data_IF_977675617160
#
_entry.id   IF_977675617160
#
_cell.length_a   1.000
_cell.length_b   1.000
_cell.length_c   1.000
_cell.angle_alpha   90.00
_cell.angle_beta   90.00
_cell.angle_gamma   90.00
#
_symmetry.space_group_name_H-M   'P 1'
#
loop_
_entity.id
_entity.type
_entity.pdbx_description
1 polymer ?
#
# COMPACT_ATOMS: atom_id res chain seq x y z
N UNK A 1 -73.79 -31.67 -29.22
CA UNK A 1 -74.17 -32.68 -29.96
C UNK A 1 -73.15 -33.58 -29.98
N UNK A 2 -73.54 -34.81 -29.74
CA UNK A 2 -72.23 -36.05 -29.20
C UNK A 2 -71.88 -36.87 -30.44
N UNK A 3 -70.55 -37.02 -30.62
CA UNK A 3 -70.02 -38.13 -31.15
C UNK A 3 -68.70 -39.07 -30.16
N UNK A 4 -68.71 -39.73 -29.86
CA UNK A 4 -67.96 -40.77 -29.35
C UNK A 4 -66.71 -41.52 -30.47
N UNK A 5 -65.75 -42.05 -29.96
CA UNK A 5 -64.93 -42.90 -30.06
C UNK A 5 -63.56 -42.92 -30.90
N UNK A 6 -62.99 -44.39 -31.18
CA UNK A 6 -61.92 -44.61 -30.29
C UNK A 6 -60.08 -44.84 -30.98
N UNK A 7 -59.28 -45.26 -29.88
CA UNK A 7 -58.15 -45.89 -30.48
C UNK A 7 -56.87 -45.50 -30.00
N UNK A 8 -56.40 -45.76 -29.03
CA UNK A 8 -55.44 -47.15 -29.39
C UNK A 8 -54.62 -47.26 -29.98
N UNK A 9 -52.69 -47.22 -29.30
CA UNK A 9 -51.70 -48.00 -29.35
C UNK A 9 -50.85 -47.35 -28.55
N UNK A 10 -50.07 -48.47 -27.69
CA UNK A 10 -49.50 -48.31 -26.62
C UNK A 10 -47.80 -48.07 -26.78
N UNK A 11 -47.01 -48.59 -26.08
CA UNK A 11 -45.60 -47.92 -25.70
C UNK A 11 -44.68 -48.39 -26.63
N UNK A 12 -43.69 -47.49 -26.15
CA UNK A 12 -42.11 -48.06 -27.01
C UNK A 12 -41.31 -47.86 -26.03
N UNK A 13 -40.87 -49.14 -24.81
CA UNK A 13 -39.75 -48.84 -23.90
C UNK A 13 -38.08 -49.35 -24.63
N UNK A 14 -37.63 -48.28 -24.84
CA UNK A 14 -35.67 -48.29 -25.54
C UNK A 14 -35.13 -48.95 -24.13
N UNK A 15 -34.92 -50.42 -24.39
CA UNK A 15 -34.04 -50.73 -23.59
C UNK A 15 -32.95 -50.45 -23.52
N UNK A 16 -31.88 -49.78 -22.48
CA UNK A 16 -30.38 -49.25 -22.55
C UNK A 16 -29.74 -50.72 -21.97
N UNK A 17 -28.94 -51.84 -23.03
CA UNK A 17 -27.90 -52.49 -22.26
C UNK A 17 -26.46 -51.96 -21.50
N UNK A 18 -26.13 -51.81 -20.55
CA UNK A 18 -24.88 -51.68 -19.87
C UNK A 18 -24.23 -52.81 -19.66
N UNK A 19 -22.86 -53.02 -20.12
CA UNK A 19 -22.04 -54.19 -20.06
C UNK A 19 -21.06 -53.93 -18.96
N UNK A 20 -21.47 -54.95 -18.06
CA UNK A 20 -20.20 -55.01 -16.79
C UNK A 20 -19.03 -55.17 -17.06
N UNK A 21 -18.11 -54.70 -16.50
CA UNK A 21 -16.64 -54.69 -16.83
C UNK A 21 -16.16 -54.93 -15.19
N UNK A 22 -16.20 -55.95 -14.19
CA UNK A 22 -15.61 -56.32 -13.36
C UNK A 22 -13.94 -55.66 -13.35
N UNK A 23 -13.72 -54.37 -11.89
CA UNK A 23 -12.25 -54.08 -11.88
C UNK A 23 -11.17 -55.57 -11.06
N UNK A 24 -11.01 -55.98 -11.35
CA UNK A 24 -9.71 -56.87 -10.56
C UNK A 24 -9.40 -55.95 -9.45
N UNK A 25 -8.93 -56.78 -7.98
CA UNK A 25 -8.87 -56.15 -6.88
C UNK A 25 -7.36 -55.66 -6.57
N UNK A 26 -7.04 -54.96 -6.14
CA UNK A 26 -5.49 -54.85 -5.68
C UNK A 26 -5.27 -55.21 -4.73
N UNK A 27 -3.83 -55.60 -4.31
CA UNK A 27 -3.52 -56.26 -3.46
C UNK A 27 -3.00 -55.03 -2.38
N UNK A 28 -2.97 -54.75 -1.31
CA UNK A 28 -2.84 -53.89 0.12
C UNK A 28 -0.78 -54.17 -0.26
N UNK A 29 -0.63 -52.74 -0.78
CA UNK A 29 1.08 -52.78 -0.66
C UNK A 29 1.21 -51.50 0.76
N UNK A 30 2.07 -52.11 1.82
CA UNK A 30 2.04 -51.11 3.08
C UNK A 30 2.32 -49.89 2.62
N UNK A 31 1.55 -48.94 3.18
CA UNK A 31 1.36 -47.50 2.83
C UNK A 31 2.36 -46.72 3.77
N UNK A 32 3.50 -45.92 2.98
CA UNK A 32 4.57 -45.31 3.56
C UNK A 32 4.03 -44.37 4.62
N UNK A 33 4.19 -43.82 5.67
CA UNK A 33 3.58 -43.03 6.27
C UNK A 33 3.87 -41.20 5.79
N UNK A 34 2.79 -40.60 5.52
CA UNK A 34 2.83 -39.75 4.65
C UNK A 34 3.96 -38.50 5.57
N UNK A 35 4.01 -37.97 4.53
CA UNK A 35 4.71 -36.74 4.70
C UNK A 35 4.56 -35.36 5.40
N UNK A 36 4.94 -34.54 6.91
CA UNK A 36 3.56 -33.68 7.28
C UNK A 36 3.38 -32.93 6.38
N UNK A 37 2.36 -32.03 5.84
CA UNK A 37 2.00 -30.88 5.16
C UNK A 37 2.73 -30.07 5.50
N UNK A 38 3.20 -29.54 4.31
CA UNK A 38 4.24 -28.05 4.42
C UNK A 38 2.74 -26.84 4.72
N UNK A 39 3.30 -26.47 5.81
CA UNK A 39 2.60 -24.92 6.40
C UNK A 39 2.03 -24.35 4.90
N UNK A 40 0.87 -23.96 4.81
CA UNK A 40 0.96 -22.95 3.36
C UNK A 40 1.26 -21.55 4.07
N UNK A 41 2.15 -21.07 3.49
CA UNK A 41 2.81 -19.62 3.36
C UNK A 41 1.37 -18.76 2.80
N UNK A 42 0.39 -17.87 3.67
CA UNK A 42 -0.01 -17.30 3.18
C UNK A 42 0.84 -16.32 2.91
N UNK A 43 0.14 -15.62 1.46
CA UNK A 43 0.92 -14.59 0.86
C UNK A 43 1.08 -13.15 1.55
N UNK A 44 2.23 -12.41 1.44
CA UNK A 44 2.03 -11.28 2.21
C UNK A 44 0.99 -10.30 2.15
N UNK A 45 0.64 -9.47 3.20
CA UNK A 45 -0.50 -8.20 2.72
C UNK A 45 0.11 -7.56 2.41
N UNK A 46 -0.98 -7.11 1.10
CA UNK A 46 -0.60 -6.47 0.20
C UNK A 46 -0.05 -5.05 0.52
N UNK A 47 1.40 -4.09 0.28
CA UNK A 47 2.00 -3.04 0.81
C UNK A 47 1.25 -2.14 0.03
N UNK A 48 0.12 -1.09 1.16
CA UNK A 48 -0.44 0.00 0.70
C UNK A 48 0.25 0.88 -0.69
N UNK A 49 -0.06 1.15 -2.02
CA UNK A 49 0.19 1.52 -3.03
C UNK A 49 -0.17 3.17 -2.80
N UNK A 50 0.18 4.06 -1.91
CA UNK A 50 -0.08 4.97 -2.81
C UNK A 50 -0.19 5.73 -3.60
N UNK A 51 -0.80 5.71 -4.38
CA UNK A 51 -0.72 6.42 -5.84
C UNK A 51 -0.42 7.81 -6.06
N UNK A 52 0.63 8.76 -6.43
CA UNK A 52 0.22 10.16 -5.88
C UNK A 52 -0.93 10.63 -6.71
N UNK A 53 -1.30 11.11 -6.63
CA UNK A 53 -2.89 12.20 -7.33
C UNK A 53 -2.03 12.94 -8.44
N UNK A 54 -2.98 13.03 -10.01
CA UNK A 54 -1.63 13.59 -10.85
C UNK A 54 -2.76 15.00 -11.25
N UNK A 55 -3.07 15.71 -9.94
CA UNK A 55 -3.41 17.10 -9.94
C UNK A 55 -2.84 18.22 -9.31
N UNK A 56 -1.78 18.77 -9.30
CA UNK A 56 -1.47 20.19 -9.06
C UNK A 56 -1.56 20.52 -7.75
N UNK A 57 -1.01 20.11 -6.85
CA UNK A 57 -0.81 21.09 -5.96
C UNK A 57 0.82 21.63 -5.82
N UNK A 58 1.55 22.81 -5.70
CA UNK A 58 3.21 22.79 -5.59
C UNK A 58 3.27 22.64 -3.62
N UNK A 59 2.55 22.01 -2.82
CA UNK A 59 2.86 21.53 -1.81
C UNK A 59 2.91 20.39 -1.32
N UNK A 60 2.56 19.64 -2.07
CA UNK A 60 2.92 17.94 -2.24
C UNK A 60 4.51 18.07 -2.17
N UNK A 61 5.29 18.08 -1.43
CA UNK A 61 6.69 18.11 -1.72
C UNK A 61 6.88 16.61 -1.15
N UNK A 62 6.81 15.64 -2.68
CA UNK A 62 7.49 14.24 -2.24
C UNK A 62 8.77 14.45 -1.96
N UNK A 63 9.25 14.41 -0.60
CA UNK A 63 10.61 13.92 -0.37
C UNK A 63 11.23 12.98 -0.31
N UNK A 64 11.26 12.17 -1.75
CA UNK A 64 12.14 11.45 -1.94
C UNK A 64 13.74 11.00 -1.40
N UNK A 65 13.90 9.86 -0.96
CA UNK A 65 15.17 8.97 -0.37
C UNK A 65 15.99 10.12 -1.89
N UNK A 66 17.02 10.41 -1.72
CA UNK A 66 18.23 10.59 -2.38
C UNK A 66 19.16 9.44 -2.70
N UNK A 67 19.39 8.45 -1.49
CA UNK A 67 20.02 7.61 -1.63
C UNK A 67 19.74 5.98 -0.65
N UNK A 68 20.15 5.15 -1.60
CA UNK A 68 19.72 3.94 -0.65
C UNK A 68 20.28 4.12 0.98
N UNK A 69 19.09 4.03 1.79
CA UNK A 69 18.97 3.79 2.99
C UNK A 69 18.54 5.71 3.41
N UNK A 70 18.36 6.43 2.64
CA UNK A 70 17.50 7.54 3.12
C UNK A 70 16.51 7.43 3.59
N UNK A 71 15.97 8.04 4.59
CA UNK A 71 14.70 7.89 5.38
C UNK A 71 13.62 8.54 4.11
N UNK A 72 12.67 8.70 3.96
CA UNK A 72 11.96 9.92 2.46
C UNK A 72 10.14 9.58 2.81
N UNK A 73 9.36 10.25 2.15
CA UNK A 73 8.14 10.43 2.34
C UNK A 73 7.82 11.68 1.81
N UNK A 74 6.50 11.42 2.18
CA UNK A 74 5.55 12.43 1.81
C UNK A 74 4.64 13.44 2.80
N UNK A 75 4.25 14.40 2.76
CA UNK A 75 4.10 15.01 3.28
C UNK A 75 1.79 15.20 2.95
N UNK A 76 1.19 14.54 3.77
CA UNK A 76 0.05 14.60 3.05
C UNK A 76 -1.01 14.71 4.44
N UNK A 77 -2.09 16.33 4.09
CA UNK A 77 -2.90 16.11 5.21
C UNK A 77 -2.34 16.70 6.17
N UNK A 78 -1.31 17.54 6.39
CA UNK A 78 -0.86 17.77 7.56
C UNK A 78 0.25 17.30 7.91
N UNK A 79 0.51 15.57 7.48
CA UNK A 79 1.17 14.40 8.58
C UNK A 79 2.24 13.91 7.38
N UNK A 80 3.48 13.38 7.73
CA UNK A 80 4.64 12.57 7.21
C UNK A 80 4.27 11.53 6.90
N UNK A 81 4.60 10.80 6.45
CA UNK A 81 4.28 9.81 5.84
C UNK A 81 5.37 9.02 5.05
N UNK A 82 5.91 7.91 5.59
CA UNK A 82 6.89 7.72 4.95
C UNK A 82 6.54 6.46 3.48
N UNK A 83 8.09 6.07 2.59
CA UNK A 83 7.90 5.51 1.85
C UNK A 83 7.18 4.12 1.99
N UNK A 84 7.38 3.33 3.01
CA UNK A 84 6.99 2.32 4.17
C UNK A 84 5.27 2.51 4.62
N UNK A 85 4.86 3.63 4.46
CA UNK A 85 3.54 4.08 4.78
C UNK A 85 3.36 4.06 6.27
N UNK A 86 4.33 4.14 7.35
CA UNK A 86 4.13 4.80 8.24
C UNK A 86 3.93 6.50 8.38
N UNK A 87 2.91 6.34 9.33
CA UNK A 87 2.90 7.80 10.08
C UNK A 87 4.02 8.54 11.03
N UNK A 88 4.80 9.65 10.94
CA UNK A 88 5.58 10.25 11.53
C UNK A 88 4.19 10.31 13.04
N UNK A 89 4.99 10.52 14.37
CA UNK A 89 4.44 10.81 15.28
C UNK A 89 3.81 12.43 15.26
N UNK A 90 3.78 13.69 14.50
CA UNK A 90 3.29 14.29 14.09
C UNK A 90 2.84 15.23 15.34
N UNK A 91 3.39 16.56 15.76
CA UNK A 91 2.87 17.30 16.83
C UNK A 91 0.70 17.47 16.44
N UNK A 92 0.46 18.96 16.90
CA UNK A 92 -0.77 19.43 16.35
C UNK A 92 -0.56 20.47 15.46
N UNK A 93 0.64 20.60 15.06
CA UNK A 93 0.57 21.45 13.71
C UNK A 93 0.99 20.91 12.68
N UNK A 94 -0.27 20.85 11.68
CA UNK A 94 -0.51 20.86 10.43
C UNK A 94 0.79 21.06 9.74
N UNK A 95 1.72 20.29 8.91
CA UNK A 95 2.49 20.50 7.93
C UNK A 95 1.85 21.15 6.79
N UNK A 96 2.28 21.90 5.95
CA UNK A 96 2.40 22.63 5.05
C UNK A 96 3.61 21.91 3.54
N UNK A 97 4.46 21.22 4.29
CA UNK A 97 5.58 20.92 3.41
C UNK A 97 7.08 20.46 4.17
N UNK A 98 7.86 20.16 3.89
CA UNK A 98 9.08 20.06 3.94
C UNK A 98 10.09 19.78 3.05
N UNK A 99 11.81 19.70 3.32
CA UNK A 99 12.84 20.03 2.42
C UNK A 99 13.71 19.06 3.00
N UNK A 100 14.52 18.32 2.49
CA UNK A 100 15.90 17.55 2.87
C UNK A 100 16.96 18.35 3.29
N UNK A 101 17.62 18.49 4.49
CA UNK A 101 18.92 19.76 4.60
C UNK A 101 20.14 18.68 3.50
N UNK A 102 20.83 19.54 3.05
CA UNK A 102 22.20 19.40 2.47
C UNK A 102 22.95 18.53 4.10
N UNK A 103 23.55 17.47 3.72
CA UNK A 103 24.68 17.62 4.54
C UNK A 103 25.82 18.05 5.34
N UNK A 104 26.26 18.81 4.38
CA UNK A 104 26.96 19.89 4.77
C UNK A 104 26.75 20.74 5.45
N UNK A 105 25.38 20.68 6.13
CA UNK A 105 24.28 21.66 6.84
C UNK A 105 23.36 21.30 7.69
N UNK A 106 24.81 19.71 8.04
CA UNK A 106 24.01 19.01 9.70
C UNK A 106 22.96 18.05 8.90
N UNK A 107 22.57 18.08 7.82
CA UNK A 107 21.31 16.98 7.24
C UNK A 107 19.95 16.97 7.94
N UNK A 108 19.29 15.69 7.52
CA UNK A 108 17.91 15.51 8.76
C UNK A 108 17.12 16.72 7.18
N UNK A 109 16.11 17.05 7.67
CA UNK A 109 14.63 17.57 7.50
C UNK A 109 14.01 18.87 7.82
N UNK A 110 14.12 19.81 7.02
CA UNK A 110 13.20 21.57 7.29
C UNK A 110 11.80 20.93 6.63
N UNK A 111 10.81 21.10 7.93
CA UNK A 111 9.37 21.04 8.06
C UNK A 111 8.85 22.59 8.35
N UNK A 112 7.64 22.93 7.35
CA UNK A 112 7.17 23.95 7.80
C UNK A 112 5.72 23.86 7.66
N UNK A 113 5.05 25.04 8.93
CA UNK A 113 3.52 24.82 8.63
C UNK A 113 3.43 26.53 8.17
N UNK A 114 2.21 27.06 8.35
CA UNK A 114 1.64 28.30 8.14
C UNK A 114 2.22 29.38 9.28
N UNK A 115 2.72 28.69 10.58
CA UNK A 115 3.19 29.62 11.79
C UNK A 115 4.55 29.40 11.97
N UNK A 116 5.26 28.08 11.71
CA UNK A 116 6.48 27.63 12.50
C UNK A 116 7.45 26.88 10.87
N UNK A 117 9.13 26.87 11.61
CA UNK A 117 9.65 25.88 11.09
C UNK A 117 10.09 24.83 12.41
N UNK A 118 10.35 23.59 11.41
CA UNK A 118 10.41 22.75 11.97
C UNK A 118 12.41 21.68 11.80
N UNK A 119 12.63 21.36 12.89
CA UNK A 119 14.01 20.43 11.95
C UNK A 119 13.83 19.31 12.37
N UNK A 120 13.76 18.02 11.63
CA UNK A 120 14.29 16.53 11.79
C UNK A 120 15.45 16.22 11.67
N UNK A 121 15.98 15.42 12.76
CA UNK A 121 16.97 14.80 12.14
C UNK A 121 17.12 13.63 10.86
N UNK A 122 15.83 12.74 11.07
CA UNK A 122 15.24 11.54 10.32
C UNK A 122 14.25 12.19 9.74
N UNK A 123 13.34 12.27 8.62
CA UNK A 123 12.18 11.93 7.75
C UNK A 123 10.79 11.71 9.00
N UNK A 124 11.13 10.57 9.99
CA UNK A 124 9.91 9.86 11.00
C UNK A 124 10.52 10.70 12.26
N UNK A 125 11.50 11.29 12.33
CA UNK A 125 12.35 11.54 13.49
C UNK A 125 11.09 12.84 14.33
N UNK A 126 11.15 13.04 15.75
CA UNK A 126 10.41 14.07 16.31
C UNK A 126 11.14 15.65 15.60
N UNK A 127 9.81 15.96 15.28
CA UNK A 127 10.08 17.80 14.75
C UNK A 127 10.37 18.92 16.26
N UNK A 128 11.72 19.11 15.88
CA UNK A 128 12.08 20.52 16.81
C UNK A 128 11.70 21.83 16.25
N UNK A 129 11.18 22.14 17.00
CA UNK A 129 10.85 24.06 16.26
C UNK A 129 11.83 24.66 16.55
N UNK A 130 12.11 25.23 15.39
CA UNK A 130 13.67 26.23 15.02
C UNK A 130 12.51 27.60 15.01
N UNK A 131 12.00 28.14 14.43
CA UNK A 131 11.36 29.10 14.42
C UNK A 131 9.77 29.67 14.54
N UNK A 132 9.14 30.70 14.66
CA UNK A 132 7.57 31.47 14.07
C UNK A 132 8.02 32.02 12.96
N UNK A 133 6.90 31.70 12.44
CA UNK A 133 6.53 32.63 10.91
C UNK A 133 5.49 33.29 10.76
N UNK A 134 5.58 34.25 10.36
CA UNK A 134 4.67 35.15 9.90
C UNK A 134 3.44 34.81 9.16
N UNK A 135 4.05 33.85 8.16
CA UNK A 135 3.54 33.87 6.48
C UNK A 135 3.84 32.30 6.27
N UNK A 136 2.93 31.50 5.46
CA UNK A 136 3.74 30.35 5.18
C UNK A 136 5.21 30.65 4.23
N UNK A 137 5.86 29.39 4.06
CA UNK A 137 6.98 29.27 3.38
C UNK A 137 6.67 29.06 2.33
N UNK A 138 7.09 29.72 0.75
CA UNK A 138 7.31 29.50 -0.38
C UNK A 138 8.01 28.72 -0.74
N UNK A 139 9.34 28.63 -0.25
CA UNK A 139 10.55 28.21 -0.59
C UNK A 139 11.58 28.22 0.11
N UNK A 140 12.80 26.91 0.25
CA UNK A 140 13.77 27.26 0.87
C UNK A 140 14.91 26.90 -0.26
N UNK A 141 15.67 27.57 0.02
CA UNK A 141 17.05 27.68 -0.43
C UNK A 141 18.21 27.77 0.29
N UNK A 142 19.17 26.86 -0.44
CA UNK A 142 20.20 26.65 0.38
C UNK A 142 21.63 27.76 -0.17
N UNK A 143 22.41 28.30 -0.03
CA UNK A 143 23.70 29.65 -0.41
C UNK A 143 24.71 29.35 0.52
N UNK A 144 25.92 29.36 -0.06
CA UNK A 144 27.16 29.38 0.78
C UNK A 144 26.72 30.31 2.09
N UNK A 145 26.66 29.27 3.14
CA UNK A 145 26.69 30.10 4.52
C UNK A 145 25.71 30.54 5.21
N UNK A 146 24.42 30.34 4.33
CA UNK A 146 23.11 30.80 4.52
C UNK A 146 21.97 30.16 4.16
N UNK A 147 21.07 29.64 5.20
CA UNK A 147 19.47 29.04 4.75
C UNK A 147 18.85 30.36 4.30
N UNK A 148 18.18 30.50 3.18
CA UNK A 148 17.05 31.03 2.73
C UNK A 148 15.85 30.93 2.57
N UNK A 149 14.32 30.98 3.56
CA UNK A 149 13.30 30.88 3.63
C UNK A 149 12.46 31.79 3.00
N UNK A 150 11.98 31.75 2.15
CA UNK A 150 10.83 32.80 1.48
C UNK A 150 9.56 32.71 1.47
N UNK A 151 9.15 33.22 2.28
CA UNK A 151 7.36 33.43 2.73
C UNK A 151 6.52 34.20 1.87
#
# INVERSE_FOLDING_TARGET
MRLDNPGRLGPTFVMLAVMACSPVAPSPHPQAPAPPLAPIALPPPPVPDYLPWPETSPYLASLLPRSPGDDGGVVFGGARVSLSGELAPDGRDSLDGGQRVPEDRGGGFLFWSQAALYHAPTFLGPLQWLASLSSSVRSVSWGPGFDLVRT
#
